data_IF_597067966522
#
_entry.id   IF_597067966522
#
_cell.length_a   1.000
_cell.length_b   1.000
_cell.length_c   1.000
_cell.angle_alpha   90.00
_cell.angle_beta   90.00
_cell.angle_gamma   90.00
#
_symmetry.space_group_name_H-M   'P 1'
#
loop_
_entity.id
_entity.type
_entity.pdbx_description
1 polymer ?
#
# COMPACT_ATOMS: atom_id res chain seq x y z
N UNK A 1 -9.26 -21.28 -22.12
CA UNK A 1 -9.41 -19.78 -22.77
C UNK A 1 -9.70 -18.65 -21.57
N UNK A 2 -9.10 -18.06 -21.09
CA UNK A 2 -9.62 -17.29 -19.88
C UNK A 2 -9.89 -16.10 -20.84
N UNK A 3 -10.65 -14.86 -20.33
CA UNK A 3 -11.18 -14.16 -20.82
C UNK A 3 -10.39 -12.61 -21.16
N UNK A 4 -10.17 -12.08 -21.90
CA UNK A 4 -9.90 -10.93 -21.99
C UNK A 4 -10.30 -9.78 -20.59
N UNK A 5 -11.49 -10.18 -20.77
CA UNK A 5 -11.96 -8.85 -19.31
C UNK A 5 -11.54 -9.58 -18.30
N UNK A 6 -10.87 -10.52 -17.83
CA UNK A 6 -10.44 -11.29 -16.28
C UNK A 6 -8.98 -10.58 -16.22
N UNK A 7 -8.18 -10.88 -17.49
CA UNK A 7 -6.57 -10.10 -17.57
C UNK A 7 -6.80 -8.86 -16.80
N UNK A 8 -7.46 -7.98 -17.77
CA UNK A 8 -7.41 -6.43 -17.64
C UNK A 8 -7.89 -5.98 -16.01
N UNK A 9 -8.75 -6.70 -15.85
CA UNK A 9 -9.76 -6.38 -14.10
C UNK A 9 -7.95 -6.77 -13.48
N UNK A 10 -7.52 -8.07 -13.49
CA UNK A 10 -6.36 -8.68 -12.52
C UNK A 10 -4.93 -7.74 -12.24
N UNK A 11 -4.57 -7.06 -13.72
CA UNK A 11 -3.32 -6.36 -14.21
C UNK A 11 -3.67 -4.49 -13.27
N UNK A 12 -4.61 -4.17 -13.26
CA UNK A 12 -5.33 -3.12 -12.68
C UNK A 12 -5.71 -3.04 -11.19
N UNK A 13 -5.59 -4.29 -10.64
CA UNK A 13 -5.71 -4.40 -9.43
C UNK A 13 -4.24 -4.65 -9.03
N UNK A 14 -3.84 -5.06 -9.54
CA UNK A 14 -2.09 -5.28 -9.11
C UNK A 14 -0.96 -4.08 -8.84
N UNK A 15 -1.29 -3.20 -9.80
CA UNK A 15 -0.91 -1.65 -10.18
C UNK A 15 -1.35 -0.88 -9.42
N UNK A 16 -2.82 -1.12 -8.48
CA UNK A 16 -3.73 -0.52 -7.62
C UNK A 16 -2.66 -0.55 -6.26
N UNK A 17 -2.34 -2.07 -5.70
CA UNK A 17 -1.32 -2.60 -4.97
C UNK A 17 -0.10 -2.32 -4.70
N UNK A 18 0.47 -1.96 -5.95
CA UNK A 18 1.82 -1.83 -6.29
C UNK A 18 1.66 -0.11 -5.76
N UNK A 19 0.75 1.07 -6.41
CA UNK A 19 1.11 2.35 -5.87
C UNK A 19 0.62 2.54 -4.56
N UNK A 20 -0.16 1.56 -3.83
CA UNK A 20 -0.69 1.97 -2.38
C UNK A 20 0.73 1.28 -1.93
N UNK A 21 1.30 0.27 -1.98
CA UNK A 21 2.35 -0.12 -1.32
C UNK A 21 3.76 0.72 -1.76
N UNK A 22 3.99 1.55 -2.58
CA UNK A 22 4.90 2.79 -2.81
C UNK A 22 4.59 3.80 -1.60
N UNK A 23 2.91 4.19 -1.94
CA UNK A 23 2.48 5.43 -0.95
C UNK A 23 3.07 5.09 0.66
N UNK A 24 2.41 3.88 0.94
CA UNK A 24 3.00 3.27 2.41
C UNK A 24 4.16 4.06 2.52
N UNK A 25 5.91 3.38 1.28
CA UNK A 25 7.16 3.32 2.10
C UNK A 25 7.19 4.70 2.19
N UNK A 26 6.34 5.72 1.01
CA UNK A 26 7.06 6.87 1.09
C UNK A 26 6.77 7.98 2.32
N UNK A 27 5.65 7.44 2.97
CA UNK A 27 4.88 8.36 3.90
C UNK A 27 5.79 7.84 5.21
N UNK A 28 5.89 6.19 5.29
CA UNK A 28 7.17 5.83 6.36
C UNK A 28 8.65 5.74 6.09
N UNK A 29 9.24 6.11 5.01
CA UNK A 29 10.30 6.16 5.05
C UNK A 29 10.30 8.43 5.81
N UNK A 30 9.29 9.05 5.12
CA UNK A 30 9.05 10.71 5.16
C UNK A 30 9.09 10.72 6.98
N UNK A 31 8.67 9.92 7.62
CA UNK A 31 8.82 9.72 9.17
C UNK A 31 9.82 8.98 9.96
N UNK A 32 10.99 8.57 9.51
CA UNK A 32 12.26 7.84 10.13
C UNK A 32 11.86 6.65 10.51
N UNK A 33 10.68 5.82 9.66
CA UNK A 33 10.39 4.47 10.37
C UNK A 33 10.92 3.44 10.05
N UNK A 34 11.69 2.38 10.10
CA UNK A 34 11.72 1.12 9.54
C UNK A 34 10.60 0.23 9.37
N UNK A 35 10.37 -0.59 8.44
CA UNK A 35 9.54 -1.44 8.71
C UNK A 35 8.67 -2.48 9.69
N UNK A 36 10.08 -2.58 10.63
CA UNK A 36 9.65 -3.22 11.54
C UNK A 36 8.84 -1.94 12.85
N UNK A 37 9.08 -0.65 12.80
CA UNK A 37 8.59 -0.04 13.07
C UNK A 37 7.28 0.22 12.46
N UNK A 38 6.70 0.20 11.22
CA UNK A 38 5.55 0.26 11.10
C UNK A 38 4.71 -0.96 11.24
N UNK A 39 5.37 -2.26 11.75
CA UNK A 39 4.65 -3.70 11.34
C UNK A 39 3.65 -3.87 12.37
N UNK A 40 3.21 -3.43 13.68
CA UNK A 40 2.65 -3.82 14.81
C UNK A 40 0.98 -3.27 14.57
N UNK A 41 0.43 -4.16 14.72
CA UNK A 41 0.51 -5.77 15.34
C UNK A 41 1.01 -7.01 14.28
N UNK A 42 1.36 -6.21 13.18
CA UNK A 42 1.15 -7.27 12.15
C UNK A 42 3.11 -7.75 12.28
N UNK A 43 3.03 -8.41 11.04
CA UNK A 43 4.97 -8.56 11.26
C UNK A 43 5.45 -7.64 9.63
N UNK A 44 7.07 -7.49 10.05
CA UNK A 44 8.04 -6.91 9.04
C UNK A 44 7.64 -7.72 7.79
N UNK A 45 7.30 -8.77 7.95
CA UNK A 45 7.16 -9.31 5.78
C UNK A 45 5.43 -9.08 5.68
N UNK A 46 4.73 -8.81 6.32
CA UNK A 46 3.92 -7.95 5.90
C UNK A 46 3.96 -6.39 5.18
N UNK A 47 4.57 -5.88 5.98
CA UNK A 47 4.98 -4.74 5.47
C UNK A 47 5.94 -4.54 4.37
N UNK A 48 6.44 -5.69 4.28
CA UNK A 48 7.14 -5.73 2.80
C UNK A 48 6.83 -6.10 1.54
N UNK A 49 5.43 -7.32 1.73
CA UNK A 49 4.83 -7.69 0.58
C UNK A 49 4.04 -6.23 0.34
N UNK A 50 3.29 -5.73 1.22
CA UNK A 50 2.24 -4.25 1.20
C UNK A 50 2.82 -3.57 0.28
N UNK A 51 4.35 -3.03 0.65
CA UNK A 51 5.41 -2.16 -0.06
C UNK A 51 5.75 -2.50 -1.21
N UNK A 52 5.72 -3.84 -1.67
CA UNK A 52 5.55 -4.73 -3.11
C UNK A 52 4.70 -4.63 -3.69
N UNK A 53 3.17 -4.20 -3.01
CA UNK A 53 2.09 -4.62 -4.03
C UNK A 53 1.55 -6.18 -4.09
N UNK A 54 2.30 -6.87 -3.22
CA UNK A 54 2.05 -7.99 -3.07
C UNK A 54 0.74 -8.96 -2.26
N UNK A 55 0.54 -7.21 -1.59
CA UNK A 55 -0.94 -7.97 -0.71
C UNK A 55 -1.63 -6.60 -0.48
N UNK A 56 -2.91 -7.52 -0.75
CA UNK A 56 -4.11 -6.87 -0.80
C UNK A 56 -4.18 -6.14 0.92
N UNK A 57 -4.69 -5.33 1.55
CA UNK A 57 -4.62 -5.31 3.00
C UNK A 57 -5.96 -4.83 3.09
N UNK A 58 -6.17 -5.84 4.38
CA UNK A 58 -7.70 -5.52 5.29
C UNK A 58 -8.04 -3.82 5.33
N UNK A 59 -9.35 -3.42 5.50
CA UNK A 59 -9.82 -2.25 5.82
C UNK A 59 -9.21 -1.58 7.28
N UNK A 60 -9.45 -2.73 8.13
CA UNK A 60 -8.46 -2.32 9.24
C UNK A 60 -6.86 -2.81 9.45
N UNK A 61 -6.44 -2.80 8.52
CA UNK A 61 -5.00 -2.72 8.43
C UNK A 61 -4.71 -1.46 7.89
N UNK A 62 -5.64 -0.48 6.81
CA UNK A 62 -5.62 0.41 6.48
C UNK A 62 -5.33 1.38 7.64
N UNK A 63 -6.46 0.93 8.29
CA UNK A 63 -7.00 2.16 9.88
C UNK A 63 -5.73 2.17 10.68
N UNK A 64 -5.01 0.90 11.03
CA UNK A 64 -4.00 0.32 11.67
C UNK A 64 -2.55 1.26 11.22
N UNK A 65 -2.35 1.16 9.96
CA UNK A 65 -1.27 1.50 8.85
C UNK A 65 -0.76 2.92 9.23
N UNK A 66 -2.24 3.46 8.95
CA UNK A 66 -2.87 5.45 8.69
C UNK A 66 -2.51 5.81 10.20
N UNK A 67 -2.57 5.28 10.88
CA UNK A 67 -2.82 5.81 12.64
C UNK A 67 -1.19 5.77 12.82
N UNK A 68 -0.58 4.87 12.66
CA UNK A 68 0.83 4.68 12.98
C UNK A 68 1.76 6.06 12.32
N UNK A 69 1.16 5.90 10.68
CA UNK A 69 1.73 6.68 9.92
C UNK A 69 1.25 7.98 10.38
N UNK A 70 0.09 7.92 11.00
CA UNK A 70 -0.31 9.69 11.34
C UNK A 70 -0.93 10.86 10.54
N UNK A 71 -1.63 9.56 9.51
CA UNK A 71 -2.84 10.25 8.51
C UNK A 71 -3.50 9.62 8.45
N UNK A 72 -4.62 10.11 7.94
CA UNK A 72 -6.50 9.85 7.60
C UNK A 72 -6.16 8.62 7.07
N UNK A 73 -7.31 7.43 7.23
CA UNK A 73 -7.29 6.08 5.92
C UNK A 73 -7.23 6.57 4.62
N UNK A 74 -7.86 7.87 4.58
CA UNK A 74 -8.32 7.58 3.19
C UNK A 74 -7.40 8.11 2.35
N UNK A 75 -5.81 8.74 3.36
CA UNK A 75 -4.66 9.31 2.35
C UNK A 75 -4.10 7.97 1.61
N UNK A 76 -4.37 6.57 2.11
CA UNK A 76 -3.77 5.19 1.62
C UNK A 76 -4.39 5.11 1.20
N UNK A 77 -6.36 5.32 0.53
CA UNK A 77 -6.80 4.54 -0.22
C UNK A 77 -7.38 5.61 -1.15
N UNK A 78 -7.03 6.85 -1.05
CA UNK A 78 -7.09 7.46 -2.05
C UNK A 78 -6.02 7.62 -3.20
N UNK A 79 -6.34 7.22 -4.52
CA UNK A 79 -5.91 6.61 -5.33
C UNK A 79 -5.23 7.99 -6.05
N UNK A 80 -3.36 7.64 -5.24
CA UNK A 80 -2.86 8.93 -5.53
C UNK A 80 -1.32 8.12 -4.74
N UNK A 81 -0.70 7.27 -5.67
CA UNK A 81 0.69 6.91 -5.20
C UNK A 81 1.82 8.21 -5.78
N UNK A 82 2.84 7.82 -5.14
CA UNK A 82 3.62 9.05 -5.73
C UNK A 82 4.35 9.50 -7.22
N UNK A 83 4.10 8.11 -8.06
CA UNK A 83 3.39 7.98 -9.57
C UNK A 83 3.22 9.50 -10.62
N UNK A 84 2.67 9.89 -9.83
CA UNK A 84 1.70 11.11 -10.39
C UNK A 84 2.31 12.26 -10.10
N UNK A 85 3.00 12.24 -8.90
CA UNK A 85 4.28 13.56 -8.97
C UNK A 85 5.48 13.52 -9.61
N UNK A 86 5.15 13.48 -10.61
CA UNK A 86 6.90 13.61 -11.24
C UNK A 86 6.58 13.81 -12.85
N UNK A 87 5.75 14.48 -13.04
CA UNK A 87 5.06 15.50 -14.29
C UNK A 87 5.24 16.89 -14.06
#
# INVERSE_FOLDING_TARGET
MKSSREWIGRRRAEEELHELGQWVRALRLARGLSQNDLARPYSRAFVSLLEAGGISPSPRAIETLAARLGVHPQVLTARRGPSEMSQ
#
